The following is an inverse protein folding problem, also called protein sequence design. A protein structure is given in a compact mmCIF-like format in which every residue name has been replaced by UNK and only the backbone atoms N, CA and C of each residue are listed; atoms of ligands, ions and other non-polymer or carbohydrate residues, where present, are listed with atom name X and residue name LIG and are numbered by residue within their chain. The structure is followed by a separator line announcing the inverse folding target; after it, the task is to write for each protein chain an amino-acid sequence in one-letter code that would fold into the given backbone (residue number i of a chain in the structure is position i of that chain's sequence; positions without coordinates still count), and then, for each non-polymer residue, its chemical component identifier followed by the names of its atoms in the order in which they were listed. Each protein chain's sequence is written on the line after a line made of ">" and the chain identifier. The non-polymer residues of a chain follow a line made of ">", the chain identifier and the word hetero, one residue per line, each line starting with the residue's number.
data_IF_638995031534
#
_entry.id   IF_638995031534
#
_cell.length_a   1.000
_cell.length_b   1.000
_cell.length_c   1.000
_cell.angle_alpha   90.00
_cell.angle_beta   90.00
_cell.angle_gamma   90.00
#
_symmetry.space_group_name_H-M   'P 1'
#
loop_
_entity.id
_entity.type
_entity.pdbx_description
1 polymer ?
#
# COMPACT_ATOMS: atom_id res chain seq x y z
N UNK A 1 -2.05 -5.24 10.37
CA UNK A 1 -3.01 -4.27 10.41
C UNK A 1 -4.19 -4.89 10.05
N UNK A 2 -5.64 -4.12 10.04
CA UNK A 2 -6.55 -5.35 9.76
C UNK A 2 -6.33 -5.28 8.77
N UNK A 3 -6.78 -7.28 8.70
CA UNK A 3 -6.35 -7.49 6.88
C UNK A 3 -7.48 -7.18 5.89
N UNK A 4 -8.39 -6.46 6.59
CA UNK A 4 -10.22 -6.49 5.91
C UNK A 4 -10.51 -5.03 6.94
N UNK A 5 -10.26 -4.19 5.62
CA UNK A 5 -10.49 -2.47 6.48
C UNK A 5 -10.51 -1.34 5.36
N UNK A 6 -10.22 -1.41 3.99
CA UNK A 6 -10.46 -0.27 2.76
C UNK A 6 -11.95 -0.07 3.24
N UNK A 7 -12.02 1.27 3.59
CA UNK A 7 -13.56 1.75 3.08
C UNK A 7 -14.73 1.47 2.29
N UNK A 8 -15.32 0.67 2.37
CA UNK A 8 -16.42 -0.03 1.38
C UNK A 8 -15.96 -1.33 0.85
N UNK A 9 -15.07 -1.75 1.52
CA UNK A 9 -14.47 -3.30 1.16
C UNK A 9 -15.72 -4.31 1.85
N UNK A 10 -16.46 -5.07 1.03
CA UNK A 10 -17.29 -5.77 1.15
C UNK A 10 -17.09 -6.87 2.33
N UNK A 11 -15.77 -7.27 2.51
CA UNK A 11 -15.08 -8.03 3.89
C UNK A 11 -15.18 -7.21 5.21
N UNK A 12 -15.48 -5.87 4.97
CA UNK A 12 -15.23 -5.00 6.52
C UNK A 12 -16.28 -5.24 7.67
N UNK A 13 -15.39 -6.37 8.57
CA UNK A 13 -15.67 -6.55 9.94
C UNK A 13 -16.98 -5.26 10.60
N UNK A 14 -17.74 -5.91 11.35
CA UNK A 14 -18.54 -4.55 11.94
C UNK A 14 -17.89 -3.93 13.35
N UNK A 15 -16.66 -4.99 13.51
CA UNK A 15 -15.56 -4.25 14.47
C UNK A 15 -14.63 -3.21 14.07
N UNK A 16 -14.21 -3.53 12.34
CA UNK A 16 -13.32 -2.27 11.77
C UNK A 16 -13.91 -1.03 11.83
N UNK A 17 -15.68 -0.94 11.34
CA UNK A 17 -16.20 0.01 10.63
C UNK A 17 -16.65 1.05 11.85
N UNK A 18 -16.83 -0.23 13.21
CA UNK A 18 -16.91 0.55 14.63
C UNK A 18 -16.10 1.51 15.27
N UNK A 19 -14.25 0.66 15.22
CA UNK A 19 -12.88 1.03 15.24
C UNK A 19 -12.45 2.56 14.27
N UNK A 20 -13.23 2.23 13.33
CA UNK A 20 -12.76 3.33 12.14
C UNK A 20 -13.85 4.27 12.46
N UNK A 21 -14.74 4.30 12.76
CA UNK A 21 -15.39 5.78 13.27
C UNK A 21 -15.00 6.29 14.99
N UNK A 22 -14.76 5.68 15.54
CA UNK A 22 -14.24 6.02 16.76
C UNK A 22 -12.49 6.26 17.20
N UNK A 23 -11.84 5.77 16.13
CA UNK A 23 -10.53 6.47 15.32
C UNK A 23 -10.84 7.80 14.79
N UNK A 24 -11.85 8.29 13.85
CA UNK A 24 -11.80 9.38 13.05
C UNK A 24 -12.18 10.58 14.30
N UNK A 25 -13.11 10.59 14.96
CA UNK A 25 -13.56 11.67 16.27
C UNK A 25 -12.18 11.69 16.74
N UNK A 26 -10.86 10.82 17.26
CA UNK A 26 -10.00 11.33 17.71
C UNK A 26 -9.05 11.75 16.86
N UNK A 27 -9.00 11.45 15.76
CA UNK A 27 -8.17 12.14 14.88
C UNK A 27 -8.62 13.30 14.70
N UNK A 28 -9.70 14.08 14.61
CA UNK A 28 -10.05 15.44 14.50
C UNK A 28 -9.46 16.30 15.41
N UNK A 29 -9.75 15.44 16.95
CA UNK A 29 -9.51 16.18 17.92
C UNK A 29 -8.11 16.68 18.17
N UNK A 30 -6.97 15.52 17.72
CA UNK A 30 -5.58 16.08 17.52
C UNK A 30 -5.40 16.70 16.00
N UNK A 31 -6.83 17.03 15.78
CA UNK A 31 -6.05 18.31 14.16
C UNK A 31 -5.71 17.20 12.57
N UNK A 32 -5.69 16.04 13.03
CA UNK A 32 -5.01 14.91 11.89
C UNK A 32 -6.57 14.50 10.81
N UNK A 33 -6.44 15.01 9.53
CA UNK A 33 -6.94 14.96 8.82
C UNK A 33 -7.66 13.47 8.48
N UNK A 34 -8.92 12.91 8.93
CA UNK A 34 -9.52 11.05 8.95
C UNK A 34 -9.86 11.00 8.18
N UNK A 35 -10.63 11.66 6.63
CA UNK A 35 -10.83 11.24 5.63
C UNK A 35 -9.78 10.82 4.61
N UNK A 36 -10.11 9.39 3.87
CA UNK A 36 -9.22 9.60 2.80
C UNK A 36 -9.61 10.72 0.98
N UNK A 37 -8.75 10.61 0.77
CA UNK A 37 -8.32 11.53 -0.52
C UNK A 37 -7.93 10.37 -1.58
N UNK A 38 -8.24 10.00 -2.12
CA UNK A 38 -8.44 9.13 -3.44
C UNK A 38 -8.58 9.47 -4.99
N UNK A 39 -7.86 9.84 -5.20
CA UNK A 39 -7.40 10.18 -7.01
C UNK A 39 -8.06 11.83 -7.29
N UNK A 40 -7.79 12.73 -6.56
CA UNK A 40 -9.13 13.58 -6.69
C UNK A 40 -8.74 14.31 -8.21
N UNK A 41 -10.24 14.22 -8.58
CA UNK A 41 -9.85 15.02 -9.91
C UNK A 41 -9.22 14.16 -10.97
N UNK A 42 -8.60 13.23 -10.60
CA UNK A 42 -7.50 12.63 -11.70
C UNK A 42 -6.05 12.54 -11.37
N UNK A 43 -5.79 13.35 -10.23
CA UNK A 43 -4.56 13.40 -9.72
C UNK A 43 -4.16 12.34 -8.98
N UNK A 44 -2.31 12.09 -9.30
CA UNK A 44 -2.10 10.83 -9.10
C UNK A 44 -1.53 10.54 -7.76
N UNK A 45 -2.51 10.71 -7.03
CA UNK A 45 -2.06 10.45 -5.18
C UNK A 45 -3.58 9.77 -4.42
N UNK A 46 -3.25 9.32 -3.84
CA UNK A 46 -3.91 8.56 -2.23
C UNK A 46 -3.41 8.92 -1.05
N UNK A 47 -4.23 9.42 -0.25
CA UNK A 47 -3.79 9.48 1.69
C UNK A 47 -5.06 9.29 2.11
N UNK A 48 -4.31 8.10 2.78
CA UNK A 48 -5.93 7.30 3.89
C UNK A 48 -4.93 7.21 5.29
N UNK A 49 -5.93 7.37 6.39
CA UNK A 49 -5.47 6.92 7.50
C UNK A 49 -6.12 5.62 8.18
N UNK A 50 -5.50 5.00 8.69
CA UNK A 50 -5.70 3.55 9.01
C UNK A 50 -6.14 3.21 10.25
N UNK A 51 -6.80 2.95 11.37
CA UNK A 51 -6.61 2.57 12.46
C UNK A 51 -5.85 1.30 12.38
N UNK A 52 -5.02 1.25 13.47
CA UNK A 52 -3.96 -0.05 13.85
C UNK A 52 -5.05 -1.08 14.31
N UNK A 53 -4.55 -2.49 14.84
CA UNK A 53 -5.40 -3.02 15.52
C UNK A 53 -5.43 -2.55 17.11
N UNK A 54 -6.08 -3.38 17.65
CA UNK A 54 -6.67 -2.88 19.13
C UNK A 54 -4.91 -3.21 20.26
N UNK A 55 -5.23 -2.06 20.89
CA UNK A 55 -3.90 -2.11 21.80
C UNK A 55 -1.97 -1.87 20.58
N UNK A 56 -2.18 -1.80 19.49
CA UNK A 56 -1.06 -1.25 18.86
C UNK A 56 -1.23 0.31 18.68
N UNK A 57 0.05 0.84 18.72
CA UNK A 57 0.47 2.56 18.36
C UNK A 57 1.14 2.40 17.09
N UNK A 58 1.92 1.71 16.57
CA UNK A 58 2.92 1.58 15.54
C UNK A 58 3.09 -0.05 14.41
N UNK A 59 3.48 0.49 13.48
CA UNK A 59 2.99 -0.78 12.75
C UNK A 59 4.61 -1.57 13.26
N UNK A 60 5.07 -2.12 13.98
CA UNK A 60 6.00 -3.15 14.50
C UNK A 60 5.43 -4.08 14.79
N UNK A 61 6.18 -5.31 15.16
CA UNK A 61 6.22 -6.50 15.12
C UNK A 61 5.30 -6.96 16.56
N UNK A 62 5.19 -6.29 17.58
CA UNK A 62 4.65 -6.22 19.00
C UNK A 62 3.30 -4.73 19.37
N UNK A 63 3.48 -4.19 18.07
CA UNK A 63 2.53 -3.06 18.27
C UNK A 63 3.18 -1.71 19.31
N UNK A 64 4.24 -1.80 19.64
CA UNK A 64 4.53 -0.71 20.81
C UNK A 64 5.72 0.13 19.73
N UNK A 65 5.84 1.22 20.16
CA UNK A 65 6.85 2.21 19.72
C UNK A 65 7.89 1.42 19.71
N UNK A 66 8.68 2.32 18.74
CA UNK A 66 10.52 1.40 17.98
C UNK A 66 10.97 2.93 18.52
N UNK A 67 10.52 4.09 18.14
CA UNK A 67 11.40 5.60 18.12
C UNK A 67 10.75 6.20 19.03
N UNK A 68 10.98 7.75 19.43
CA UNK A 68 10.17 8.79 19.73
C UNK A 68 8.99 9.26 18.90
N UNK A 69 7.92 10.20 19.59
CA UNK A 69 7.23 10.65 18.82
C UNK A 69 7.36 11.91 17.42
N UNK A 70 7.27 11.53 16.46
CA UNK A 70 7.58 12.43 15.32
C UNK A 70 6.76 13.73 15.55
N UNK A 71 7.29 14.74 15.01
CA UNK A 71 7.24 15.96 14.85
C UNK A 71 6.27 16.39 16.04
N UNK A 72 4.99 16.92 16.55
CA UNK A 72 4.76 18.04 17.17
C UNK A 72 3.43 16.67 17.91
N UNK A 73 3.38 15.47 17.59
CA UNK A 73 2.67 14.83 18.02
C UNK A 73 2.44 14.56 19.72
N UNK A 74 1.09 14.78 19.92
CA UNK A 74 1.07 14.64 22.27
C UNK A 74 0.59 13.27 21.80
N UNK A 75 -0.09 12.78 20.95
CA UNK A 75 -0.72 11.35 21.46
C UNK A 75 -0.16 10.36 20.06
N UNK A 76 0.53 8.82 20.93
CA UNK A 76 0.37 7.76 20.01
C UNK A 76 -0.31 7.36 19.29
N UNK A 77 -1.78 7.39 19.40
CA UNK A 77 -2.83 7.31 18.99
C UNK A 77 -3.28 7.45 17.41
N UNK A 78 -2.72 7.29 16.53
CA UNK A 78 -2.66 8.31 15.20
C UNK A 78 -3.21 7.86 14.23
N UNK A 79 -2.78 5.77 14.53
CA UNK A 79 -2.81 5.14 13.08
C UNK A 79 -1.69 5.08 12.15
N UNK A 80 -1.76 4.55 10.98
CA UNK A 80 -0.68 4.63 10.00
C UNK A 80 -1.46 5.50 8.91
N UNK A 81 -0.95 6.67 8.90
CA UNK A 81 -1.23 7.54 7.32
C UNK A 81 -0.54 6.84 6.25
N UNK A 82 -1.39 6.17 5.22
CA UNK A 82 -0.62 5.83 4.17
C UNK A 82 -0.45 6.79 2.86
N UNK A 83 0.21 7.10 2.35
CA UNK A 83 0.51 7.60 1.17
C UNK A 83 0.77 7.17 -0.50
N UNK A 84 0.09 7.05 -1.69
CA UNK A 84 0.56 6.90 -2.79
C UNK A 84 0.56 7.73 -3.51
N UNK A 85 1.81 7.96 -3.64
CA UNK A 85 1.84 8.68 -5.38
C UNK A 85 2.51 7.43 -6.44
N UNK A 86 2.04 7.93 -7.63
CA UNK A 86 2.21 7.58 -8.72
C UNK A 86 2.91 8.01 -9.57
N UNK A 87 3.73 7.45 -10.38
CA UNK A 87 3.90 5.98 -10.78
C UNK A 87 4.58 5.08 -9.39
N UNK A 88 5.28 5.78 -8.59
CA UNK A 88 6.20 5.16 -8.13
C UNK A 88 6.76 5.39 -6.67
N UNK A 89 5.76 5.79 -5.87
CA UNK A 89 6.05 5.94 -4.42
C UNK A 89 4.96 5.39 -3.38
N UNK A 90 5.20 4.71 -2.54
CA UNK A 90 4.25 5.02 -1.26
C UNK A 90 5.23 5.36 0.48
N UNK A 91 4.52 5.78 1.00
CA UNK A 91 4.58 5.82 2.33
C UNK A 91 4.15 5.65 3.32
N UNK A 92 4.36 4.84 4.44
CA UNK A 92 3.95 4.64 5.57
C UNK A 92 4.01 5.87 6.59
N UNK A 93 3.54 6.60 7.54
CA UNK A 93 4.26 7.37 8.38
C UNK A 93 2.66 6.70 9.63
N UNK A 94 4.23 6.55 10.68
CA UNK A 94 2.93 6.25 11.84
C UNK A 94 3.45 7.34 12.86
N UNK A 95 2.91 7.26 14.26
CA UNK A 95 3.13 8.04 15.60
C UNK A 95 5.10 8.51 15.75
N UNK A 96 5.66 7.41 15.36
CA UNK A 96 6.90 7.31 15.52
C UNK A 96 8.36 7.32 14.55
N UNK A 97 7.76 6.62 13.96
CA UNK A 97 8.57 6.37 12.67
C UNK A 97 7.83 6.62 11.04
N UNK A 98 8.46 7.07 9.91
CA UNK A 98 7.75 6.71 8.72
C UNK A 98 8.84 5.88 8.12
N UNK A 99 8.12 4.88 6.99
CA UNK A 99 8.80 4.79 6.08
C UNK A 99 8.61 4.71 4.43
N UNK A 100 9.34 5.48 3.80
CA UNK A 100 8.91 5.38 2.23
C UNK A 100 9.52 4.45 1.64
N UNK A 101 9.22 3.77 0.41
CA UNK A 101 9.51 3.46 -0.86
C UNK A 101 9.12 3.74 -2.00
N UNK A 102 10.14 3.90 -2.96
CA UNK A 102 10.60 4.52 -4.34
C UNK A 102 11.02 3.08 -5.16
N UNK A 103 9.98 2.73 -5.79
CA UNK A 103 10.27 2.02 -7.34
C UNK A 103 11.10 2.74 -8.39
N UNK A 104 12.21 2.02 -9.09
CA UNK A 104 13.23 2.76 -9.77
C UNK A 104 12.95 1.92 -11.12
N UNK A 105 12.59 2.06 -12.57
CA UNK A 105 12.78 1.06 -13.36
C UNK A 105 14.01 1.21 -14.11
N UNK A 106 15.35 -0.19 -13.52
CA UNK A 106 16.37 -0.31 -14.35
C UNK A 106 16.17 -0.83 -15.86
N UNK A 107 14.92 -1.81 -16.41
CA UNK A 107 14.69 -2.23 -17.54
C UNK A 107 13.48 -3.00 -17.57
N UNK A 108 12.98 -3.42 -18.31
CA UNK A 108 11.54 -4.09 -18.41
C UNK A 108 11.02 -5.27 -17.06
N UNK A 109 12.54 -6.27 -17.24
CA UNK A 109 12.50 -7.10 -16.15
C UNK A 109 13.16 -7.08 -14.71
N UNK A 110 13.67 -5.53 -14.24
CA UNK A 110 14.71 -5.13 -13.27
C UNK A 110 14.06 -3.74 -12.71
N UNK A 111 13.46 -4.09 -11.70
CA UNK A 111 12.94 -2.10 -10.54
C UNK A 111 13.96 -2.64 -9.09
N UNK A 112 14.51 -1.45 -9.25
CA UNK A 112 15.24 -0.95 -8.13
C UNK A 112 14.09 -0.65 -6.94
N UNK A 113 14.29 -0.91 -6.49
CA UNK A 113 13.17 -0.52 -4.81
C UNK A 113 14.35 0.19 -3.75
N UNK A 114 13.99 1.39 -3.83
CA UNK A 114 14.58 2.16 -2.37
C UNK A 114 14.09 2.48 -1.13
N UNK A 115 13.91 1.70 -0.15
CA UNK A 115 13.32 1.63 1.07
C UNK A 115 14.44 2.77 2.36
N UNK A 116 13.39 3.51 2.39
CA UNK A 116 14.17 5.12 3.77
C UNK A 116 13.11 4.89 4.92
N UNK A 117 13.50 4.94 6.00
CA UNK A 117 13.25 4.54 7.48
C UNK A 117 13.38 6.10 7.76
N UNK A 118 12.44 6.77 8.15
CA UNK A 118 12.80 8.40 8.85
C UNK A 118 11.85 8.06 10.18
N UNK A 119 13.05 8.62 11.08
CA UNK A 119 12.72 8.62 12.78
C UNK A 119 13.57 10.64 13.24
N UNK A 120 12.47 10.84 14.13
CA UNK A 120 12.68 11.80 14.68
C UNK A 120 14.22 12.41 14.62
N UNK A 121 14.32 13.74 14.40
CA UNK A 121 15.75 14.68 13.98
C UNK A 121 16.69 14.59 15.01
N UNK A 122 16.25 14.66 16.37
CA UNK A 122 16.91 14.62 17.34
C UNK A 122 16.99 12.92 18.32
N UNK A 123 16.81 12.26 17.38
CA UNK A 123 16.71 10.72 17.99
C UNK A 123 18.07 9.84 17.79
N UNK A 124 18.89 9.57 18.46
CA UNK A 124 20.27 8.96 18.70
C UNK A 124 19.86 6.82 18.59
N UNK A 125 20.59 6.59 17.23
CA UNK A 125 21.05 5.20 17.15
C UNK A 125 21.39 4.54 18.55
N UNK A 126 20.59 3.57 19.13
CA UNK A 126 21.15 3.06 20.46
C UNK A 126 20.73 3.28 21.51
N UNK A 127 19.93 4.43 21.49
CA UNK A 127 19.40 5.31 22.73
C UNK A 127 18.06 5.33 22.71
N UNK A 128 17.45 6.09 21.80
CA UNK A 128 16.31 6.11 21.51
C UNK A 128 15.64 5.26 20.55
N UNK A 129 16.46 4.53 20.07
CA UNK A 129 15.93 3.37 18.86
C UNK A 129 16.81 2.61 17.99
N UNK A 130 16.45 1.34 18.04
CA UNK A 130 17.36 0.17 17.27
C UNK A 130 16.69 -0.05 15.70
N UNK A 131 17.85 0.42 14.92
CA UNK A 131 17.53 0.54 13.30
C UNK A 131 16.71 -0.97 12.72
N UNK A 132 17.17 -2.00 13.12
CA UNK A 132 16.29 -3.12 13.26
C UNK A 132 14.98 -3.37 13.85
N UNK A 133 14.61 -3.04 14.91
CA UNK A 133 13.87 -2.83 15.51
C UNK A 133 12.53 -2.25 14.47
N UNK A 134 13.03 -0.77 13.77
CA UNK A 134 12.39 0.11 13.20
C UNK A 134 12.16 -0.49 11.91
N UNK A 135 13.10 -1.05 11.46
CA UNK A 135 12.81 -1.68 9.93
C UNK A 135 12.10 -2.89 10.22
N UNK A 136 11.71 -3.74 10.95
CA UNK A 136 11.80 -5.52 11.03
C UNK A 136 10.63 -5.82 10.37
N UNK A 137 9.55 -5.21 10.53
CA UNK A 137 8.14 -5.53 9.65
C UNK A 137 8.23 -5.05 8.02
N UNK A 138 8.40 -3.67 7.72
CA UNK A 138 8.58 -3.73 6.56
C UNK A 138 9.75 -4.09 5.86
N UNK A 139 11.14 -4.51 6.24
CA UNK A 139 12.19 -5.61 6.06
C UNK A 139 11.36 -7.21 5.58
N UNK A 140 10.65 -7.90 6.49
CA UNK A 140 10.08 -8.92 6.08
C UNK A 140 9.09 -8.83 5.24
N UNK A 141 8.03 -7.82 4.91
CA UNK A 141 6.69 -7.73 3.59
C UNK A 141 7.23 -7.14 2.89
N UNK A 142 8.48 -6.40 2.85
CA UNK A 142 8.64 -6.21 1.31
C UNK A 142 9.36 -7.63 0.54
N UNK A 143 10.57 -8.12 1.85
CA UNK A 143 11.18 -9.76 1.02
C UNK A 143 9.96 -10.18 0.54
N UNK A 144 8.84 -10.31 1.19
CA UNK A 144 7.80 -11.46 0.85
C UNK A 144 6.96 -10.87 -0.19
N UNK A 145 6.88 -10.03 -0.64
CA UNK A 145 6.45 -9.03 -1.45
C UNK A 145 7.33 -9.17 -2.98
N UNK A 146 8.23 -9.23 -3.42
CA UNK A 146 9.63 -9.10 -3.87
C UNK A 146 9.77 -10.62 -4.33
N UNK A 147 9.27 -11.64 -3.82
CA UNK A 147 9.16 -12.72 -4.16
C UNK A 147 8.30 -13.39 -5.12
N UNK A 148 7.01 -13.02 -4.76
CA UNK A 148 5.58 -12.62 -5.25
C UNK A 148 5.77 -11.94 -6.52
N UNK A 149 6.58 -11.19 -6.67
CA UNK A 149 6.73 -10.16 -7.61
C UNK A 149 7.71 -11.00 -8.80
N UNK A 150 8.69 -11.45 -8.26
CA UNK A 150 9.62 -12.55 -9.11
C UNK A 150 8.46 -13.80 -9.87
N UNK A 151 8.20 -14.63 -8.96
CA UNK A 151 7.18 -15.80 -9.11
C UNK A 151 5.68 -15.06 -10.18
N UNK A 152 5.88 -13.91 -10.13
CA UNK A 152 4.43 -13.47 -11.12
C UNK A 152 5.09 -13.18 -12.11
N UNK A 153 6.33 -12.33 -12.38
CA UNK A 153 7.06 -12.13 -13.55
C UNK A 153 7.32 -13.48 -14.44
N UNK A 154 7.78 -14.54 -13.66
CA UNK A 154 8.46 -15.85 -14.09
C UNK A 154 7.06 -16.20 -14.84
N UNK A 155 6.04 -16.56 -14.55
CA UNK A 155 4.90 -16.95 -14.90
C UNK A 155 4.14 -16.02 -16.12
N UNK A 156 4.53 -14.64 -16.20
CA UNK A 156 3.65 -13.46 -17.36
C UNK A 156 4.78 -14.59 -18.18
N UNK A 157 6.15 -14.73 -18.10
CA UNK A 157 7.09 -15.02 -19.34
C UNK A 157 7.05 -16.37 -20.04
N UNK A 158 5.72 -17.09 -19.82
CA UNK A 158 5.32 -17.97 -20.33
C UNK A 158 4.79 -17.92 -21.96
N UNK A 159 4.63 -18.95 -22.75
CA UNK A 159 4.04 -18.53 -23.89
C UNK A 159 2.72 -18.71 -23.84
N UNK A 160 2.30 -19.45 -22.27
CA UNK A 160 0.93 -19.91 -22.68
C UNK A 160 0.36 -18.90 -21.75
N UNK A 161 0.78 -17.55 -20.86
CA UNK A 161 0.16 -16.92 -20.23
C UNK A 161 -0.48 -16.16 -20.73
N UNK A 162 -2.20 -15.89 -20.53
CA UNK A 162 -3.29 -15.05 -20.69
C UNK A 162 -3.49 -14.10 -19.47
N UNK A 163 -4.15 -12.76 -19.38
CA UNK A 163 -4.74 -12.25 -18.29
C UNK A 163 -5.78 -12.35 -18.36
N UNK A 164 -5.71 -12.76 -16.82
CA UNK A 164 -7.07 -13.38 -16.14
C UNK A 164 -7.56 -12.05 -15.57
N UNK A 165 -8.90 -11.80 -15.28
CA UNK A 165 -9.87 -11.03 -14.68
C UNK A 165 -9.49 -10.51 -13.54
N UNK A 166 -9.77 -9.78 -13.02
CA UNK A 166 -9.11 -8.77 -11.60
C UNK A 166 -10.20 -9.18 -10.80
N UNK A 167 -10.74 -9.46 -9.81
CA UNK A 167 -11.45 -9.30 -8.68
C UNK A 167 -11.64 -8.18 -8.37
N UNK A 168 -13.16 -7.71 -8.84
CA UNK A 168 -14.12 -6.79 -8.21
C UNK A 168 -14.39 -6.36 -7.22
N UNK A 169 -13.75 -7.00 -5.96
CA UNK A 169 -13.77 -7.09 -4.23
C UNK A 169 -12.34 -6.47 -4.14
N UNK A 170 -11.39 -7.01 -4.69
CA UNK A 170 -9.98 -6.84 -3.85
C UNK A 170 -9.25 -6.08 -4.62
N UNK A 171 -9.05 -6.28 -6.27
CA UNK A 171 -8.18 -5.45 -6.91
C UNK A 171 -8.57 -4.10 -7.32
N UNK A 172 -9.20 -3.67 -6.72
CA UNK A 172 -10.26 -2.36 -7.47
C UNK A 172 -8.81 -1.26 -7.39
N UNK A 173 -8.23 -0.99 -6.45
CA UNK A 173 -6.79 -0.17 -6.58
C UNK A 173 -5.97 -0.31 -7.84
N UNK A 174 -5.74 -2.08 -8.23
CA UNK A 174 -5.01 -2.50 -9.23
C UNK A 174 -5.74 -2.23 -10.82
N UNK A 175 -6.80 -2.17 -11.11
CA UNK A 175 -7.95 -2.22 -11.60
C UNK A 175 -7.67 -0.04 -12.00
N UNK A 176 -7.28 0.18 -10.89
CA UNK A 176 -7.19 2.34 -10.73
C UNK A 176 -5.79 2.01 -11.21
N UNK A 177 -5.11 1.89 -11.20
CA UNK A 177 -3.59 1.50 -11.43
C UNK A 177 -3.60 1.41 -12.79
N UNK A 178 -4.05 0.32 -13.53
CA UNK A 178 -4.50 -0.22 -14.79
C UNK A 178 -4.52 1.25 -16.13
N UNK A 179 -5.66 1.38 -15.25
CA UNK A 179 -6.09 2.49 -16.33
C UNK A 179 -5.83 4.02 -16.10
N UNK A 180 -4.98 4.46 -15.05
CA UNK A 180 -4.04 5.80 -15.03
C UNK A 180 -3.36 5.53 -15.97
N UNK A 181 -2.55 4.54 -15.94
CA UNK A 181 -0.86 4.13 -16.73
C UNK A 181 -1.59 3.87 -18.36
N UNK A 182 -2.38 3.25 -18.80
CA UNK A 182 -2.90 3.21 -20.04
C UNK A 182 -3.00 4.78 -20.49
N UNK A 183 -4.07 5.43 -19.36
CA UNK A 183 -4.04 6.95 -19.80
C UNK A 183 -3.02 7.90 -20.21
N UNK A 184 -1.93 7.41 -19.22
CA UNK A 184 -0.27 7.94 -19.79
C UNK A 184 -0.01 7.79 -20.37
N UNK A 185 0.01 6.85 -21.52
CA UNK A 185 0.18 5.89 -22.82
C UNK A 185 -0.47 6.53 -23.48
N UNK A 186 -1.64 6.99 -23.46
CA UNK A 186 -2.60 7.51 -24.39
C UNK A 186 -3.37 6.55 -25.23
N UNK A 187 -3.47 5.53 -24.45
CA UNK A 187 -4.49 4.51 -24.86
C UNK A 187 -5.78 4.36 -24.75
N UNK A 188 -6.53 5.15 -24.40
CA UNK A 188 -8.06 5.28 -23.91
C UNK A 188 -8.95 6.02 -24.88
N UNK A 189 -9.22 5.13 -26.11
CA UNK A 189 -10.29 6.22 -26.91
C UNK A 189 -11.10 4.01 -26.97
N UNK A 190 -10.94 2.88 -26.23
CA UNK A 190 -11.21 2.01 -26.72
C UNK A 190 -11.73 1.11 -25.53
N UNK A 191 -13.05 0.75 -25.23
CA UNK A 191 -13.63 -0.24 -23.96
C UNK A 191 -12.39 -1.43 -24.44
N UNK A 192 -12.44 -2.10 -23.06
CA UNK A 192 -11.61 -3.66 -23.06
C UNK A 192 -12.13 -4.46 -24.04
N UNK A 193 -11.14 -5.10 -24.99
CA UNK A 193 -11.52 -5.91 -25.88
C UNK A 193 -12.04 -6.91 -25.16
N UNK A 194 -13.54 -7.13 -24.66
CA UNK A 194 -13.68 -8.93 -24.46
C UNK A 194 -13.30 -9.90 -25.62
N UNK A 195 -12.63 -10.00 -26.17
CA UNK A 195 -12.42 -10.84 -27.13
C UNK A 195 -12.94 -12.44 -26.49
N UNK A 196 -14.67 -12.68 -27.51
CA UNK A 196 -14.91 -13.86 -26.98
C UNK A 196 -14.10 -15.29 -27.64
N UNK A 197 -13.23 -15.90 -26.25
CA UNK A 197 -12.57 -17.33 -26.65
C UNK A 197 -13.23 -18.01 -27.14
N UNK A 198 -12.95 -18.34 -28.89
CA UNK A 198 -13.12 -19.14 -29.68
C UNK A 198 -12.12 -19.20 -30.58
N UNK A 199 -11.12 -20.39 -30.08
CA UNK A 199 -10.05 -21.28 -31.19
C UNK A 199 -10.43 -22.63 -31.29
N UNK A 200 -11.07 -23.06 -31.83
CA UNK A 200 -10.85 -24.38 -32.23
C UNK A 200 -9.44 -24.84 -32.23
N UNK A 201 -9.26 -25.92 -31.37
CA UNK A 201 -8.18 -27.17 -31.17
C UNK A 201 -8.19 -27.82 -32.64
N UNK A 202 -6.72 -27.63 -33.65
CA UNK A 202 -6.98 -28.74 -34.77
C UNK A 202 -5.92 -29.21 -34.24
N UNK A 203 -5.44 -30.24 -33.51
CA UNK A 203 -4.33 -31.22 -33.94
C UNK A 203 -4.32 -31.60 -35.38
N UNK A 204 -2.87 -31.76 -35.99
CA UNK A 204 -2.45 -31.99 -37.56
C UNK A 204 -1.32 -33.34 -36.79
N UNK A 205 -1.00 -34.32 -36.61
CA UNK A 205 -0.66 -35.53 -36.38
C UNK A 205 0.84 -34.80 -37.11
#
# INVERSE_FOLDING_TARGET
>A
NYDLGLPGDSRSDEGYDTTLEHEYERWQELGLHPREVSFPGGSPYRVSRLPLKEDYLTESLDGRLVAPLMGELSDPRVGSLRIITLPNLWAHANCDYAVTTRLLPIGPELTRVDVCFLVREDAVEGEDYEPERVAAVWRATSEQDWELCENNYAGIKSLAYEPGPLSEVTEGSVEQFLRWYLGQLGSVDGEPRRDPVTRPLSFVS
#
